data_IF_515396379108
#
_entry.id   IF_515396379108
#
_cell.length_a   1.000
_cell.length_b   1.000
_cell.length_c   1.000
_cell.angle_alpha   90.00
_cell.angle_beta   90.00
_cell.angle_gamma   90.00
#
_symmetry.space_group_name_H-M   'P 1'
#
loop_
_entity.id
_entity.type
_entity.pdbx_description
1 polymer ?
#
# COMPACT_ATOMS: atom_id res chain seq x y z
N UNK A 1 -36.46 -24.39 -7.36
CA UNK A 1 -36.46 -23.73 -6.19
C UNK A 1 -35.78 -24.42 -5.10
N UNK A 2 -35.13 -23.98 -4.35
CA UNK A 2 -34.51 -24.00 -2.86
C UNK A 2 -33.90 -25.31 -3.01
N UNK A 3 -32.16 -25.33 -3.21
CA UNK A 3 -31.49 -25.49 -2.17
C UNK A 3 -30.25 -25.02 -0.76
N UNK A 4 -30.42 -24.43 -0.05
CA UNK A 4 -29.90 -24.02 0.86
C UNK A 4 -28.53 -24.45 0.86
N UNK A 5 -27.83 -23.33 1.03
CA UNK A 5 -26.13 -23.35 1.21
C UNK A 5 -25.47 -22.26 2.20
N UNK A 6 -25.92 -23.21 3.21
CA UNK A 6 -24.72 -22.44 4.72
C UNK A 6 -23.60 -22.05 3.96
N UNK A 7 -23.61 -21.15 4.36
CA UNK A 7 -21.61 -20.70 4.63
C UNK A 7 -20.62 -20.87 5.34
N UNK A 8 -19.75 -21.74 5.53
CA UNK A 8 -18.37 -21.92 6.40
C UNK A 8 -17.45 -22.62 5.93
N UNK A 9 -16.65 -22.16 5.55
CA UNK A 9 -15.06 -23.17 5.07
C UNK A 9 -14.60 -22.00 5.40
N UNK A 10 -13.90 -21.67 6.68
CA UNK A 10 -12.33 -20.92 7.35
C UNK A 10 -11.77 -22.39 7.47
N UNK A 11 -10.72 -22.23 6.42
CA UNK A 11 -9.58 -23.30 6.92
C UNK A 11 -8.80 -22.71 7.83
N UNK A 12 -8.84 -22.62 9.13
CA UNK A 12 -8.46 -22.65 10.37
C UNK A 12 -7.43 -23.75 10.73
N UNK A 13 -5.88 -23.55 10.31
CA UNK A 13 -4.84 -24.62 10.59
C UNK A 13 -4.23 -23.36 12.23
N UNK A 14 -4.79 -23.80 13.09
CA UNK A 14 -4.42 -23.63 14.23
C UNK A 14 -3.88 -25.16 14.90
N UNK A 15 -2.53 -25.39 14.54
CA UNK A 15 -2.00 -26.86 15.14
C UNK A 15 -1.81 -26.57 16.31
N UNK A 16 -2.33 -27.38 17.22
CA UNK A 16 -1.95 -27.73 18.12
C UNK A 16 -2.16 -29.05 19.14
N UNK A 17 -0.72 -29.98 19.10
CA UNK A 17 -1.08 -31.08 19.99
C UNK A 17 -0.50 -32.05 18.92
N UNK A 18 0.98 -32.79 19.32
CA UNK A 18 1.80 -33.14 19.79
C UNK A 18 2.96 -33.19 20.31
N UNK A 19 3.63 -32.97 21.24
CA UNK A 19 5.40 -32.98 21.47
C UNK A 19 5.73 -31.95 21.95
N UNK A 20 5.77 -31.75 23.63
CA UNK A 20 6.87 -30.79 24.41
C UNK A 20 7.95 -31.38 24.29
N UNK A 21 8.82 -30.07 23.82
CA UNK A 21 10.31 -29.99 24.24
C UNK A 21 11.39 -31.22 23.41
N UNK A 22 11.36 -31.01 21.78
CA UNK A 22 12.64 -31.26 21.12
C UNK A 22 13.05 -29.48 19.78
N UNK A 23 13.91 -29.12 20.17
CA UNK A 23 14.33 -28.26 19.48
C UNK A 23 14.78 -28.83 18.17
N UNK A 24 13.83 -28.32 17.26
CA UNK A 24 14.06 -28.77 15.44
C UNK A 24 15.18 -27.93 15.73
N UNK A 25 16.54 -28.73 15.56
CA UNK A 25 17.83 -28.37 14.85
C UNK A 25 17.91 -28.55 13.53
N UNK A 26 17.27 -27.49 12.63
CA UNK A 26 17.36 -27.21 10.42
C UNK A 26 18.75 -28.01 10.22
N UNK A 27 18.72 -28.89 9.88
CA UNK A 27 20.43 -29.60 9.42
C UNK A 27 20.95 -29.10 8.10
N UNK A 28 21.77 -27.97 8.58
CA UNK A 28 22.83 -26.74 7.56
C UNK A 28 23.83 -27.71 7.21
N UNK A 29 23.73 -28.74 7.24
CA UNK A 29 24.83 -29.82 6.49
C UNK A 29 25.20 -29.49 4.99
N UNK A 30 23.97 -29.77 4.47
CA UNK A 30 24.05 -29.14 2.87
C UNK A 30 24.57 -28.14 2.37
N UNK A 31 24.37 -27.24 3.22
CA UNK A 31 24.66 -25.77 2.79
C UNK A 31 25.99 -25.41 3.33
N UNK A 32 26.63 -25.96 4.27
CA UNK A 32 27.84 -25.53 4.69
C UNK A 32 28.47 -26.22 3.97
N UNK A 33 28.41 -27.28 3.10
CA UNK A 33 29.33 -27.67 2.18
C UNK A 33 28.94 -27.35 1.19
N UNK A 34 27.71 -26.73 0.40
CA UNK A 34 27.71 -26.11 -0.92
C UNK A 34 28.49 -24.81 -0.80
N UNK A 35 28.07 -23.85 0.58
CA UNK A 35 29.10 -22.79 0.93
C UNK A 35 31.00 -22.74 0.57
N UNK A 36 31.27 -24.19 0.29
CA UNK A 36 32.25 -24.30 0.31
C UNK A 36 32.96 -24.62 -0.86
N UNK A 37 31.69 -24.96 -1.96
CA UNK A 37 32.42 -25.20 -3.08
C UNK A 37 33.44 -24.33 -3.98
N UNK A 38 34.32 -24.59 -4.82
CA UNK A 38 35.27 -23.67 -5.53
C UNK A 38 34.16 -23.40 -6.98
N UNK A 39 33.48 -22.48 -7.03
CA UNK A 39 33.33 -21.87 -7.90
C UNK A 39 34.01 -20.91 -8.97
N UNK A 40 34.13 -21.21 -10.35
CA UNK A 40 35.20 -20.14 -11.46
C UNK A 40 33.76 -19.41 -12.07
N UNK A 41 33.89 -17.71 -11.91
CA UNK A 41 33.14 -17.15 -13.05
C UNK A 41 32.94 -16.84 -14.58
N UNK A 42 31.92 -16.72 -14.46
CA UNK A 42 31.93 -17.43 -16.46
C UNK A 42 32.12 -16.11 -16.95
N UNK A 43 32.39 -14.81 -16.50
CA UNK A 43 31.99 -14.02 -17.46
C UNK A 43 33.51 -12.82 -16.49
N UNK A 44 34.64 -12.97 -16.34
CA UNK A 44 35.76 -13.12 -15.56
C UNK A 44 36.72 -14.17 -14.97
N UNK A 45 37.84 -13.82 -14.67
CA UNK A 45 39.04 -14.75 -14.37
C UNK A 45 38.82 -15.01 -12.75
N UNK A 46 37.74 -14.70 -11.91
CA UNK A 46 37.35 -14.41 -10.70
C UNK A 46 37.36 -15.96 -10.48
N UNK A 47 37.74 -16.39 -9.02
CA UNK A 47 37.76 -17.98 -8.77
C UNK A 47 37.61 -17.59 -7.44
N UNK A 48 36.75 -18.89 -6.78
CA UNK A 48 36.34 -18.57 -5.43
C UNK A 48 35.40 -19.16 -4.36
N UNK A 49 34.91 -19.11 -3.17
CA UNK A 49 33.95 -20.11 -2.70
C UNK A 49 32.48 -19.50 -3.24
N UNK A 50 31.50 -20.33 -3.01
CA UNK A 50 29.88 -20.30 -3.90
C UNK A 50 29.88 -19.27 -2.84
N UNK A 51 29.91 -19.05 -1.20
CA UNK A 51 29.34 -18.41 -0.56
C UNK A 51 29.66 -16.47 -1.13
N UNK A 52 30.87 -16.50 -1.46
CA UNK A 52 30.92 -15.33 -2.04
C UNK A 52 30.88 -15.11 -3.36
N UNK A 53 30.29 -15.81 -4.19
CA UNK A 53 29.78 -15.75 -5.67
C UNK A 53 29.05 -14.57 -6.08
N UNK A 54 27.79 -14.85 -5.01
CA UNK A 54 26.32 -13.54 -5.51
C UNK A 54 27.35 -12.41 -4.65
N UNK A 55 28.33 -12.34 -3.77
CA UNK A 55 28.81 -10.46 -3.83
C UNK A 55 29.82 -10.22 -4.74
N UNK A 56 30.51 -11.34 -5.61
CA UNK A 56 31.28 -10.90 -6.44
C UNK A 56 30.57 -10.44 -7.98
N UNK A 57 29.11 -11.34 -8.29
CA UNK A 57 28.60 -10.98 -8.71
C UNK A 57 27.75 -9.25 -8.73
N UNK A 58 27.64 -9.16 -7.56
CA UNK A 58 26.80 -7.77 -7.39
C UNK A 58 27.91 -6.40 -7.45
N UNK A 59 28.80 -7.02 -6.71
CA UNK A 59 30.06 -5.81 -7.34
C UNK A 59 30.95 -5.70 -8.62
N UNK A 60 31.20 -6.53 -9.40
CA UNK A 60 32.27 -6.81 -10.38
C UNK A 60 31.23 -6.19 -11.60
N UNK A 61 30.38 -6.89 -11.18
CA UNK A 61 28.84 -7.34 -12.66
C UNK A 61 27.88 -6.52 -12.50
N UNK A 62 28.11 -5.65 -12.17
CA UNK A 62 26.79 -4.13 -11.60
C UNK A 62 26.31 -3.83 -13.08
N UNK A 63 26.84 -3.70 -13.80
CA UNK A 63 26.59 -3.04 -14.88
C UNK A 63 27.42 -4.19 -16.07
N UNK A 64 26.30 -5.22 -16.85
CA UNK A 64 26.91 -6.64 -18.02
C UNK A 64 26.04 -5.92 -19.29
N UNK A 65 27.23 -5.90 -20.06
CA UNK A 65 26.78 -6.02 -21.64
C UNK A 65 26.21 -7.53 -22.05
N UNK A 66 26.02 -7.52 -23.19
CA UNK A 66 25.53 -8.48 -24.16
C UNK A 66 26.51 -8.17 -25.01
N UNK A 67 27.56 -9.40 -25.02
CA UNK A 67 28.67 -9.22 -26.05
C UNK A 67 28.19 -9.54 -27.72
N UNK A 68 26.43 -9.82 -27.76
CA UNK A 68 26.51 -9.87 -28.99
C UNK A 68 25.91 -8.85 -29.72
N UNK A 69 24.84 -8.20 -28.80
CA UNK A 69 23.93 -6.92 -29.35
C UNK A 69 24.57 -5.13 -28.61
N UNK A 70 25.71 -5.95 -27.75
CA UNK A 70 25.97 -4.74 -27.08
C UNK A 70 24.75 -3.99 -26.27
N UNK A 71 23.80 -4.37 -26.05
CA UNK A 71 22.90 -4.01 -25.26
C UNK A 71 23.20 -3.91 -23.35
N UNK A 72 23.27 -3.05 -22.62
CA UNK A 72 23.75 -3.24 -20.81
C UNK A 72 22.54 -3.51 -20.29
N UNK A 73 22.84 -4.38 -19.54
CA UNK A 73 21.70 -5.00 -18.27
C UNK A 73 22.54 -4.84 -17.14
N UNK A 74 21.32 -4.38 -15.78
CA UNK A 74 21.59 -4.07 -14.75
C UNK A 74 21.68 -5.25 -13.84
N UNK A 75 21.73 -6.45 -14.07
CA UNK A 75 22.19 -7.79 -13.15
C UNK A 75 22.42 -8.88 -14.33
N UNK A 76 23.40 -9.34 -13.84
CA UNK A 76 23.83 -11.16 -14.44
C UNK A 76 22.53 -11.91 -14.98
N UNK A 77 21.71 -11.80 -14.04
CA UNK A 77 20.61 -12.76 -14.14
C UNK A 77 20.14 -12.37 -15.51
N UNK A 78 19.69 -10.61 -15.95
CA UNK A 78 18.59 -10.56 -16.72
C UNK A 78 19.69 -10.52 -17.96
N UNK A 79 21.00 -10.32 -17.81
CA UNK A 79 21.93 -11.21 -19.47
C UNK A 79 21.59 -11.85 -19.37
N UNK A 80 21.90 -13.07 -18.41
CA UNK A 80 21.93 -14.62 -18.74
C UNK A 80 20.37 -15.33 -19.56
N UNK A 81 19.16 -14.39 -19.01
CA UNK A 81 18.10 -14.79 -19.64
C UNK A 81 18.05 -13.79 -21.08
N UNK A 82 19.02 -12.75 -21.43
CA UNK A 82 18.42 -12.42 -22.70
C UNK A 82 19.62 -12.84 -23.35
N UNK A 83 20.72 -13.63 -22.76
CA UNK A 83 21.67 -14.06 -24.13
C UNK A 83 20.80 -15.43 -24.69
N UNK A 84 20.00 -16.33 -23.77
CA UNK A 84 19.12 -16.81 -24.18
C UNK A 84 17.87 -16.75 -25.61
N UNK A 85 18.02 -15.62 -25.58
CA UNK A 85 16.64 -14.66 -26.56
C UNK A 85 17.28 -13.93 -27.33
N UNK A 86 18.71 -13.92 -27.22
CA UNK A 86 19.56 -12.86 -28.44
C UNK A 86 19.20 -13.04 -29.58
N UNK A 87 18.59 -12.41 -30.24
CA UNK A 87 18.75 -12.09 -32.00
C UNK A 87 19.60 -12.19 -32.58
N UNK A 88 21.06 -11.68 -31.74
CA UNK A 88 22.10 -11.48 -32.82
C UNK A 88 23.07 -12.59 -32.36
N UNK A 89 23.07 -13.41 -31.60
CA UNK A 89 23.88 -14.37 -30.91
C UNK A 89 24.00 -15.68 -32.42
N UNK A 90 25.26 -15.85 -31.96
CA UNK A 90 25.59 -17.09 -33.41
C UNK A 90 25.52 -18.64 -32.29
N UNK A 91 25.00 -19.10 -32.78
CA UNK A 91 24.62 -21.04 -32.42
C UNK A 91 25.27 -21.78 -33.71
N UNK A 92 25.30 -22.68 -32.81
CA UNK A 92 25.43 -24.26 -33.96
C UNK A 92 23.95 -24.76 -34.35
N UNK A 93 24.29 -24.89 -35.09
CA UNK A 93 23.08 -26.04 -35.64
C UNK A 93 22.81 -27.42 -35.31
N UNK A 94 21.57 -27.53 -34.66
CA UNK A 94 21.34 -28.68 -34.48
C UNK A 94 21.70 -29.90 -34.86
N UNK A 95 21.42 -29.75 -36.24
CA UNK A 95 21.58 -30.62 -36.95
C UNK A 95 23.25 -30.78 -37.34
N UNK A 96 23.96 -30.26 -36.60
CA UNK A 96 25.19 -30.58 -36.75
C UNK A 96 25.90 -31.83 -36.51
N UNK A 97 25.25 -32.78 -36.14
CA UNK A 97 25.56 -34.42 -35.73
C UNK A 97 25.65 -34.88 -37.10
N UNK A 98 24.45 -34.79 -37.75
CA UNK A 98 23.97 -35.02 -39.37
C UNK A 98 24.91 -34.52 -40.36
N UNK A 99 25.54 -33.20 -40.19
CA UNK A 99 26.38 -32.82 -41.23
C UNK A 99 26.29 -31.70 -41.03
N UNK A 100 25.41 -30.55 -40.68
CA UNK A 100 25.24 -28.89 -41.52
C UNK A 100 26.16 -28.49 -39.98
N UNK A 101 26.91 -28.12 -41.13
CA UNK A 101 28.60 -27.16 -39.93
C UNK A 101 28.44 -26.01 -39.95
N UNK A 102 27.12 -25.18 -40.82
CA UNK A 102 26.87 -23.88 -40.26
C UNK A 102 27.31 -23.15 -39.18
N UNK A 103 27.59 -21.65 -38.71
CA UNK A 103 27.35 -21.42 -37.53
C UNK A 103 26.65 -20.40 -37.65
N UNK A 104 25.17 -20.17 -36.74
CA UNK A 104 23.86 -19.03 -37.25
C UNK A 104 23.91 -18.35 -36.54
N UNK A 105 23.32 -17.00 -37.07
CA UNK A 105 23.05 -16.04 -36.18
C UNK A 105 21.29 -16.16 -36.54
N UNK A 106 20.75 -16.08 -34.61
CA UNK A 106 19.50 -16.76 -34.55
C UNK A 106 18.67 -15.37 -35.41
N UNK A 107 18.82 -14.48 -35.91
CA UNK A 107 18.07 -13.55 -36.91
C UNK A 107 17.80 -14.21 -37.89
N UNK A 108 19.06 -14.47 -38.51
CA UNK A 108 18.61 -15.57 -39.79
C UNK A 108 18.37 -17.13 -39.74
N UNK A 109 17.91 -17.76 -38.75
CA UNK A 109 17.68 -18.77 -38.19
C UNK A 109 17.36 -19.61 -39.70
N UNK A 110 15.88 -18.38 -40.31
CA UNK A 110 14.60 -19.14 -41.04
C UNK A 110 15.49 -19.12 -42.44
N UNK A 111 16.31 -18.48 -42.98
CA UNK A 111 17.32 -18.39 -44.28
C UNK A 111 18.53 -19.65 -44.26
N UNK A 112 19.04 -20.04 -43.21
CA UNK A 112 19.77 -20.98 -42.76
C UNK A 112 18.89 -22.42 -42.90
N UNK A 113 17.74 -22.78 -42.44
CA UNK A 113 16.76 -24.04 -42.57
C UNK A 113 16.33 -24.12 -44.05
N UNK A 114 16.14 -22.66 -45.23
CA UNK A 114 16.24 -23.49 -46.42
C UNK A 114 17.87 -23.22 -47.25
N UNK A 115 18.71 -23.86 -46.53
CA UNK A 115 20.12 -23.82 -46.95
C UNK A 115 20.21 -25.37 -47.70
N UNK A 116 20.62 -25.48 -48.93
CA UNK A 116 20.74 -26.99 -49.64
C UNK A 116 21.65 -28.32 -47.97
N UNK A 117 22.52 -27.02 -47.87
CA UNK A 117 23.25 -28.26 -46.51
C UNK A 117 22.34 -28.72 -45.76
N UNK A 118 21.65 -27.65 -45.11
CA UNK A 118 20.26 -28.00 -44.08
C UNK A 118 19.60 -29.18 -44.09
N UNK A 119 18.76 -28.89 -45.44
CA UNK A 119 17.85 -29.78 -46.38
C UNK A 119 18.80 -31.16 -46.29
N UNK A 120 20.00 -31.45 -46.63
CA UNK A 120 20.24 -32.37 -46.91
C UNK A 120 20.57 -33.18 -45.56
N UNK A 121 20.79 -32.40 -44.61
CA UNK A 121 21.12 -33.38 -43.05
C UNK A 121 19.64 -33.83 -42.63
N UNK A 122 18.88 -32.65 -42.79
CA UNK A 122 17.11 -32.95 -42.37
C UNK A 122 16.74 -34.43 -43.10
N UNK A 123 17.05 -34.43 -44.64
CA UNK A 123 16.76 -36.15 -45.31
C UNK A 123 17.75 -37.04 -44.41
N UNK A 124 18.73 -37.11 -43.77
CA UNK A 124 19.20 -37.96 -43.41
C UNK A 124 19.20 -38.32 -41.78
N UNK A 125 18.40 -37.16 -41.29
CA UNK A 125 18.01 -37.67 -39.68
C UNK A 125 16.23 -38.43 -39.72
N UNK A 126 16.00 -37.93 -41.62
CA UNK A 126 14.26 -38.90 -40.91
C UNK A 126 14.88 -40.72 -41.78
N UNK A 127 13.87 -41.70 -40.71
CA UNK A 127 14.02 -43.07 -41.03
C UNK A 127 13.33 -43.18 -42.45
N UNK A 128 13.89 -43.23 -43.70
CA UNK A 128 13.58 -43.65 -44.66
C UNK A 128 13.78 -45.22 -45.12
N UNK A 129 12.67 -45.68 -45.35
CA UNK A 129 12.40 -47.31 -45.66
C UNK A 129 12.94 -47.39 -46.77
N UNK A 130 13.62 -47.53 -47.23
CA UNK A 130 14.24 -48.17 -48.46
C UNK A 130 15.37 -49.80 -48.15
N UNK A 131 15.45 -50.77 -48.53
CA UNK A 131 14.84 -51.67 -49.43
C UNK A 131 15.10 -52.89 -48.57
N UNK A 132 14.32 -53.97 -49.44
CA UNK A 132 14.67 -55.68 -49.05
C UNK A 132 15.94 -56.03 -49.57
N UNK A 133 16.25 -56.94 -48.93
CA UNK A 133 18.15 -57.70 -49.58
C UNK A 133 17.39 -58.46 -50.86
N UNK A 134 18.25 -58.13 -51.53
CA UNK A 134 18.52 -58.57 -53.02
C UNK A 134 18.98 -60.54 -52.48
N UNK A 135 18.24 -61.45 -52.50
CA UNK A 135 18.46 -62.78 -52.83
C UNK A 135 19.46 -63.36 -54.10
N UNK A 136 20.72 -63.49 -53.80
CA UNK A 136 21.66 -64.13 -54.90
C UNK A 136 21.35 -65.53 -55.36
N UNK A 137 20.47 -65.21 -56.35
CA UNK A 137 20.52 -66.84 -56.68
C UNK A 137 21.52 -67.07 -57.80
N UNK A 138 22.37 -67.96 -56.99
CA UNK A 138 22.99 -68.57 -57.80
C UNK A 138 23.28 -70.37 -57.53
N UNK A 139 22.53 -71.06 -58.37
CA UNK A 139 22.65 -72.68 -58.38
C UNK A 139 21.59 -72.86 -57.71
N UNK A 140 20.44 -73.98 -58.55
CA UNK A 140 20.06 -74.86 -58.38
C UNK A 140 20.59 -75.62 -59.74
N UNK A 141 21.26 -76.16 -60.51
CA UNK A 141 21.36 -77.32 -60.47
C UNK A 141 20.85 -78.25 -60.37
N UNK A 142 20.04 -78.82 -61.78
CA UNK A 142 18.95 -80.12 -61.81
C UNK A 142 19.33 -81.28 -61.08
N UNK A 143 18.78 -82.10 -60.34
CA UNK A 143 18.04 -83.38 -60.25
C UNK A 143 17.05 -83.71 -60.03
N UNK A 144 16.14 -84.39 -60.84
CA UNK A 144 14.82 -85.58 -60.92
C UNK A 144 14.92 -86.05 -59.83
N UNK A 145 14.64 -86.69 -58.41
CA UNK A 145 13.38 -87.85 -58.51
C UNK A 145 12.67 -87.95 -57.51
N UNK A 146 11.78 -88.48 -57.29
CA UNK A 146 10.89 -89.08 -56.60
C UNK A 146 11.24 -90.02 -55.58
N UNK A 147 10.61 -89.67 -54.23
CA UNK A 147 9.54 -91.12 -53.76
C UNK A 147 9.17 -90.50 -52.28
N UNK A 148 8.26 -90.82 -51.98
CA UNK A 148 7.32 -90.76 -50.97
C UNK A 148 7.43 -90.42 -49.77
N UNK A 149 6.89 -89.38 -48.89
CA UNK A 149 6.82 -89.88 -47.79
C UNK A 149 5.11 -89.17 -47.30
N UNK A 150 4.39 -89.42 -46.73
CA UNK A 150 2.84 -88.88 -46.14
C UNK A 150 3.28 -88.64 -44.43
N UNK A 151 4.51 -88.40 -44.15
CA UNK A 151 5.07 -88.21 -42.66
C UNK A 151 5.80 -86.44 -42.83
N UNK A 152 6.39 -86.19 -43.99
CA UNK A 152 6.91 -85.34 -44.60
C UNK A 152 5.92 -84.18 -44.60
N UNK A 153 4.81 -85.04 -45.80
CA UNK A 153 3.65 -84.16 -46.00
C UNK A 153 2.63 -83.24 -44.79
N UNK A 154 2.45 -84.04 -43.96
CA UNK A 154 1.60 -83.75 -42.55
C UNK A 154 2.42 -82.73 -41.88
N UNK A 155 3.53 -82.54 -41.75
CA UNK A 155 4.88 -82.07 -40.81
C UNK A 155 5.06 -80.46 -41.25
N UNK A 156 4.97 -80.60 -43.02
CA UNK A 156 4.98 -79.38 -43.63
C UNK A 156 3.55 -78.94 -43.20
N UNK A 157 2.64 -79.55 -43.40
CA UNK A 157 1.22 -79.17 -43.02
C UNK A 157 1.26 -78.40 -41.95
N UNK A 158 1.57 -79.01 -40.71
CA UNK A 158 1.08 -78.52 -39.65
C UNK A 158 2.17 -76.99 -39.62
N UNK A 159 3.39 -76.88 -40.56
CA UNK A 159 4.25 -75.73 -40.36
C UNK A 159 4.00 -74.83 -40.92
N UNK A 160 3.04 -75.50 -41.98
CA UNK A 160 1.89 -74.11 -42.38
C UNK A 160 1.02 -73.39 -41.81
N UNK A 161 -0.27 -74.21 -41.17
CA UNK A 161 -0.75 -74.07 -39.73
C UNK A 161 -0.10 -73.03 -38.60
N UNK A 162 0.73 -73.48 -38.63
CA UNK A 162 1.37 -72.74 -37.47
C UNK A 162 2.07 -71.26 -37.46
N UNK A 163 2.86 -71.60 -39.11
CA UNK A 163 3.42 -70.33 -39.39
C UNK A 163 1.82 -69.04 -39.72
N UNK A 164 0.78 -69.78 -40.38
CA UNK A 164 -0.44 -69.17 -40.39
C UNK A 164 -1.01 -68.36 -39.58
N UNK A 165 -1.14 -69.06 -38.38
CA UNK A 165 -1.26 -68.27 -36.70
C UNK A 165 -0.45 -67.68 -36.19
N UNK A 166 1.03 -67.72 -36.51
CA UNK A 166 2.00 -66.79 -36.20
C UNK A 166 1.85 -65.79 -36.42
N UNK A 167 1.77 -65.78 -38.25
CA UNK A 167 1.41 -64.37 -38.94
C UNK A 167 0.10 -63.53 -37.99
N UNK A 168 -0.98 -64.25 -37.90
CA UNK A 168 -2.46 -63.73 -37.36
C UNK A 168 -2.06 -63.45 -36.36
N UNK A 169 -1.28 -63.63 -35.29
CA UNK A 169 -0.57 -63.12 -34.15
C UNK A 169 -0.22 -61.88 -33.96
N UNK A 170 1.23 -62.07 -34.98
CA UNK A 170 2.01 -60.66 -35.62
C UNK A 170 0.90 -59.38 -35.89
N UNK A 171 -0.02 -59.90 -36.58
CA UNK A 171 -1.27 -59.29 -37.15
C UNK A 171 -1.96 -58.35 -36.21
N UNK A 172 -2.45 -58.81 -35.48
CA UNK A 172 -2.96 -58.62 -34.04
C UNK A 172 -2.32 -57.51 -33.21
N UNK A 173 -0.95 -58.16 -32.82
CA UNK A 173 0.05 -57.47 -31.98
C UNK A 173 0.38 -55.86 -32.74
N UNK A 174 0.37 -56.18 -34.08
CA UNK A 174 0.36 -55.02 -34.81
C UNK A 174 -0.79 -53.73 -35.04
N UNK A 175 -2.10 -54.72 -34.84
CA UNK A 175 -3.53 -53.69 -35.01
C UNK A 175 -3.49 -53.13 -33.38
N UNK A 176 -2.88 -53.75 -32.14
CA UNK A 176 -2.58 -52.97 -30.94
C UNK A 176 -2.13 -52.30 -30.98
N UNK A 177 -0.89 -52.46 -31.26
CA UNK A 177 0.15 -51.57 -31.35
C UNK A 177 -0.20 -50.02 -32.03
N UNK A 178 -0.71 -50.37 -33.00
CA UNK A 178 -1.61 -48.89 -33.64
C UNK A 178 -2.27 -48.48 -32.85
N UNK A 179 -3.60 -49.11 -32.19
CA UNK A 179 -4.47 -48.65 -30.84
C UNK A 179 -3.57 -48.15 -30.33
N UNK A 180 -2.50 -48.30 -29.40
CA UNK A 180 -2.09 -47.90 -28.30
C UNK A 180 -1.25 -46.66 -28.37
N UNK A 181 -0.56 -46.45 -30.09
CA UNK A 181 0.02 -45.21 -30.47
C UNK A 181 -1.36 -44.27 -30.67
N UNK A 182 -2.33 -44.76 -31.11
CA UNK A 182 -3.39 -43.57 -31.03
C UNK A 182 -4.07 -42.89 -29.90
N UNK A 183 -4.05 -44.12 -28.89
CA UNK A 183 -4.67 -43.68 -27.59
C UNK A 183 -3.52 -42.87 -26.77
N UNK A 184 -2.38 -42.99 -26.88
CA UNK A 184 -1.32 -42.42 -26.38
C UNK A 184 -1.33 -40.95 -26.97
N UNK A 185 -1.26 -40.66 -28.21
CA UNK A 185 -1.67 -39.31 -28.93
C UNK A 185 -2.82 -38.91 -28.32
N UNK A 186 -3.79 -39.45 -28.40
CA UNK A 186 -4.96 -38.93 -27.70
C UNK A 186 -4.73 -37.71 -26.29
N UNK A 187 -3.53 -38.80 -25.31
CA UNK A 187 -3.58 -38.51 -24.13
C UNK A 187 -2.57 -37.53 -24.06
N UNK A 188 -1.83 -37.48 -24.66
CA UNK A 188 -0.78 -36.37 -24.84
C UNK A 188 -1.34 -34.99 -25.31
N UNK A 189 -2.49 -34.93 -26.64
CA UNK A 189 -3.20 -33.83 -27.05
C UNK A 189 -4.00 -33.11 -25.42
N UNK A 190 -4.51 -34.28 -24.81
CA UNK A 190 -5.31 -33.94 -23.54
C UNK A 190 -4.67 -33.64 -22.30
N UNK A 191 -3.14 -33.89 -21.90
CA UNK A 191 -2.58 -33.49 -21.09
C UNK A 191 -2.24 -31.84 -21.58
N UNK A 192 -1.53 -31.62 -22.87
CA UNK A 192 -1.17 -30.01 -23.66
C UNK A 192 -2.45 -29.39 -23.15
N UNK A 193 -3.38 -29.29 -23.44
CA UNK A 193 -4.75 -28.66 -23.55
C UNK A 193 -5.22 -28.03 -21.97
N UNK A 194 -5.03 -29.23 -21.07
CA UNK A 194 -5.26 -29.02 -19.28
C UNK A 194 -4.20 -28.62 -19.03
N UNK A 195 -3.07 -28.49 -19.48
CA UNK A 195 -1.93 -27.63 -19.42
C UNK A 195 -1.88 -25.89 -19.61
N UNK A 196 -2.56 -25.87 -20.92
CA UNK A 196 -2.78 -24.22 -21.19
C UNK A 196 -4.09 -24.38 -20.52
N UNK A 197 -4.81 -24.43 -20.13
CA UNK A 197 -5.75 -24.06 -18.93
C UNK A 197 -5.20 -24.09 -17.58
N UNK A 198 -4.46 -24.98 -16.60
CA UNK A 198 -3.59 -24.48 -15.87
C UNK A 198 -2.78 -23.24 -15.81
N UNK A 199 -2.44 -22.93 -17.10
CA UNK A 199 -1.58 -21.54 -17.14
C UNK A 199 -2.13 -20.19 -16.88
N UNK A 200 -3.23 -20.63 -18.15
CA UNK A 200 -4.27 -19.49 -17.85
C UNK A 200 -4.93 -18.94 -16.33
N UNK A 201 -5.44 -20.32 -15.76
CA UNK A 201 -5.72 -20.28 -14.62
C UNK A 201 -4.92 -19.45 -13.51
N UNK A 202 -3.91 -19.83 -13.75
CA UNK A 202 -2.09 -19.26 -12.87
C UNK A 202 -1.97 -18.19 -12.85
N UNK A 203 -2.21 -17.42 -14.26
CA UNK A 203 -2.39 -15.90 -14.80
C UNK A 203 -3.56 -15.38 -13.52
N UNK A 204 -4.81 -15.80 -14.01
CA UNK A 204 -5.40 -15.20 -13.20
C UNK A 204 -6.05 -14.85 -11.92
N UNK A 205 -5.43 -16.34 -11.41
CA UNK A 205 -5.05 -15.97 -9.45
C UNK A 205 -4.07 -15.27 -9.51
N UNK A 206 -2.86 -15.10 -10.16
CA UNK A 206 -1.75 -14.15 -9.37
C UNK A 206 -1.99 -12.43 -10.28
N UNK A 207 -3.51 -12.12 -11.15
CA UNK A 207 -4.07 -11.15 -11.05
C UNK A 207 -4.78 -10.69 -10.06
N UNK A 208 -5.66 -11.60 -9.56
CA UNK A 208 -6.62 -11.79 -8.66
C UNK A 208 -6.16 -11.19 -7.35
N UNK A 209 -4.85 -12.09 -7.07
CA UNK A 209 -4.18 -11.24 -6.05
C UNK A 209 -3.88 -10.40 -5.83
N UNK A 210 -3.03 -9.85 -7.41
CA UNK A 210 -2.56 -8.24 -6.86
C UNK A 210 -3.54 -7.21 -6.97
N UNK A 211 -5.00 -7.72 -7.37
CA UNK A 211 -5.91 -6.85 -7.21
C UNK A 211 -6.44 -6.97 -6.07
N UNK A 212 -6.55 -7.71 -5.00
CA UNK A 212 -6.73 -7.86 -3.59
C UNK A 212 -5.86 -7.15 -2.96
N UNK A 213 -4.64 -6.83 -3.28
CA UNK A 213 -3.64 -6.55 -2.25
C UNK A 213 -3.82 -4.57 -2.78
N UNK A 214 -4.38 -4.16 -3.83
CA UNK A 214 -4.86 -3.06 -4.25
C UNK A 214 -6.35 -2.80 -3.48
N UNK A 215 -6.96 -3.51 -3.42
CA UNK A 215 -7.99 -3.26 -2.43
C UNK A 215 -7.85 -3.04 -0.79
N UNK A 216 -6.88 -3.79 -0.67
CA UNK A 216 -6.67 -3.77 1.06
C UNK A 216 -5.84 -2.55 1.24
N UNK A 217 -5.00 -2.07 0.40
CA UNK A 217 -4.43 -0.74 0.44
C UNK A 217 -5.60 0.70 0.53
N UNK A 218 -6.75 0.44 0.04
CA UNK A 218 -7.89 1.45 -0.69
C UNK A 218 -8.45 1.41 0.54
N UNK A 219 -8.55 0.17 1.29
CA UNK A 219 -9.83 -0.46 2.54
C UNK A 219 -9.07 0.32 3.83
N UNK A 220 -7.57 0.64 4.12
CA UNK A 220 -6.76 1.13 5.12
C UNK A 220 -6.87 2.04 4.90
N UNK A 221 -6.83 3.03 3.60
CA UNK A 221 -7.37 4.05 3.16
C UNK A 221 -8.29 4.93 4.03
N UNK A 222 -9.49 4.46 3.19
CA UNK A 222 -11.08 4.33 3.77
C UNK A 222 -11.10 4.45 5.10
N UNK A 223 -10.84 3.21 5.70
CA UNK A 223 -10.93 3.36 7.54
C UNK A 223 -10.56 4.14 7.93
N UNK A 224 -8.91 5.23 7.72
CA UNK A 224 -8.43 5.96 8.42
C UNK A 224 -9.43 7.41 7.69
N UNK A 225 -9.62 7.67 6.73
CA UNK A 225 -10.77 8.46 6.20
C UNK A 225 -12.08 9.06 7.27
N UNK A 226 -12.51 7.09 7.45
CA UNK A 226 -13.88 7.29 8.10
C UNK A 226 -13.45 7.72 9.71
N UNK A 227 -12.47 7.28 10.22
CA UNK A 227 -12.11 7.93 11.70
C UNK A 227 -11.65 9.21 11.92
N UNK A 228 -11.34 9.75 10.90
CA UNK A 228 -11.12 11.35 10.28
C UNK A 228 -12.29 11.89 10.41
N UNK A 229 -13.47 11.24 9.47
CA UNK A 229 -14.78 11.69 9.79
C UNK A 229 -15.58 11.79 10.27
N UNK A 230 -15.38 10.67 11.02
CA UNK A 230 -15.55 10.48 12.71
C UNK A 230 -15.74 10.88 13.94
N UNK A 231 -14.63 11.63 13.52
CA UNK A 231 -13.72 12.44 14.97
C UNK A 231 -13.93 14.05 14.55
N UNK A 232 -14.26 14.60 13.46
CA UNK A 232 -14.97 15.80 12.59
C UNK A 232 -16.55 15.75 13.16
N UNK A 233 -17.44 14.91 12.73
CA UNK A 233 -18.28 15.22 13.36
C UNK A 233 -18.55 15.02 14.88
N UNK A 234 -18.05 14.33 15.77
CA UNK A 234 -17.96 14.63 17.12
C UNK A 234 -17.36 16.05 17.53
N UNK A 235 -16.19 16.25 16.70
CA UNK A 235 -16.27 17.73 16.67
C UNK A 235 -17.22 18.81 16.74
N UNK A 236 -18.03 18.60 15.51
CA UNK A 236 -19.32 19.62 15.09
C UNK A 236 -20.42 19.30 16.04
N UNK A 237 -20.60 18.52 16.79
CA UNK A 237 -21.49 18.11 18.10
C UNK A 237 -21.36 19.19 19.25
N UNK A 238 -19.77 19.41 19.54
CA UNK A 238 -19.56 20.46 20.18
C UNK A 238 -19.29 21.56 20.02
N UNK A 239 -19.91 22.08 18.51
CA UNK A 239 -19.34 23.64 18.06
C UNK A 239 -19.97 24.61 19.49
N UNK A 240 -19.42 25.58 19.93
CA UNK A 240 -19.81 26.70 20.94
C UNK A 240 -20.20 27.71 20.02
N UNK A 241 -21.21 28.07 19.73
CA UNK A 241 -22.02 29.31 18.72
C UNK A 241 -22.31 30.78 19.95
N UNK A 242 -21.19 30.88 21.16
CA UNK A 242 -21.41 31.87 21.69
C UNK A 242 -20.46 32.63 21.98
N UNK A 243 -19.39 32.58 21.28
CA UNK A 243 -17.98 33.13 21.58
C UNK A 243 -16.94 32.40 22.58
N UNK A 244 -17.85 31.11 23.03
CA UNK A 244 -16.61 31.12 24.26
C UNK A 244 -16.51 29.09 23.52
N UNK A 245 -15.29 28.77 23.78
CA UNK A 245 -14.90 27.26 23.79
C UNK A 245 -14.05 26.76 24.33
N UNK A 246 -14.67 25.12 24.50
CA UNK A 246 -13.45 24.61 25.65
C UNK A 246 -12.81 23.52 24.77
N UNK A 247 -11.53 23.38 24.81
CA UNK A 247 -10.83 22.36 23.86
C UNK A 247 -10.36 21.55 25.19
N UNK A 248 -10.92 20.12 24.67
CA UNK A 248 -10.40 19.04 25.80
C UNK A 248 -9.07 18.06 24.95
N UNK A 249 -8.26 18.60 25.59
CA UNK A 249 -6.64 18.06 24.73
C UNK A 249 -6.51 16.54 25.44
N UNK A 250 -6.66 15.19 24.28
CA UNK A 250 -6.30 13.72 24.96
C UNK A 250 -4.97 13.32 24.37
N UNK A 251 -4.28 12.55 24.79
CA UNK A 251 -3.44 12.02 24.45
C UNK A 251 -2.07 12.78 24.02
N UNK A 252 -2.10 13.82 25.39
CA UNK A 252 -0.96 14.49 25.41
C UNK A 252 0.39 14.51 25.70
N UNK A 253 0.56 13.02 26.46
CA UNK A 253 1.86 12.36 26.43
C UNK A 253 2.53 11.98 25.10
N UNK A 254 1.48 11.66 24.17
CA UNK A 254 1.70 11.43 22.58
C UNK A 254 2.36 12.51 22.01
N UNK A 255 1.47 13.51 21.72
CA UNK A 255 1.28 14.89 21.28
C UNK A 255 2.53 15.73 21.99
N UNK A 256 3.19 15.70 23.46
CA UNK A 256 3.92 16.39 23.31
C UNK A 256 5.34 15.29 23.06
N UNK A 257 5.41 14.50 23.11
CA UNK A 257 6.41 13.71 22.63
C UNK A 257 6.55 13.70 21.09
N UNK A 258 5.65 13.67 19.95
CA UNK A 258 5.86 14.39 18.65
C UNK A 258 5.74 15.57 18.54
N UNK A 259 5.60 16.71 19.47
CA UNK A 259 6.15 17.97 18.86
C UNK A 259 7.56 18.11 19.86
N UNK A 260 8.37 17.22 20.48
CA UNK A 260 9.56 17.04 20.76
C UNK A 260 10.49 16.90 19.74
N UNK A 261 9.78 15.66 19.11
CA UNK A 261 10.98 15.07 18.26
C UNK A 261 10.42 15.47 16.61
N UNK A 262 9.85 16.81 16.60
CA UNK A 262 9.45 17.34 15.41
C UNK A 262 8.60 16.77 14.49
N UNK A 263 7.81 15.42 14.66
CA UNK A 263 6.91 14.99 14.30
C UNK A 263 6.00 16.02 13.73
N UNK A 264 5.34 16.50 14.76
CA UNK A 264 4.32 17.32 14.80
C UNK A 264 4.33 18.28 15.44
N UNK A 265 4.72 19.51 15.24
CA UNK A 265 5.23 20.81 15.69
C UNK A 265 3.95 21.59 16.44
N UNK A 266 2.52 21.56 16.17
CA UNK A 266 1.44 21.72 16.49
C UNK A 266 0.23 21.32 16.05
N UNK A 267 -0.62 21.30 17.11
CA UNK A 267 -2.22 20.89 16.90
C UNK A 267 -3.17 21.69 16.92
N UNK A 268 -4.36 21.81 16.28
CA UNK A 268 -5.84 22.58 16.15
C UNK A 268 -6.50 22.41 16.61
N UNK A 269 -7.41 22.97 17.22
CA UNK A 269 -8.46 22.86 18.07
C UNK A 269 -9.89 22.79 16.67
N UNK A 270 -10.64 21.82 16.98
CA UNK A 270 -12.30 22.10 16.59
C UNK A 270 -12.78 23.89 15.83
N UNK A 271 -12.90 24.32 15.10
CA UNK A 271 -13.79 25.56 14.97
C UNK A 271 -14.95 25.49 15.59
N UNK A 272 -15.51 27.03 15.93
CA UNK A 272 -16.40 27.30 16.85
C UNK A 272 -16.24 29.18 16.41
N UNK A 273 -17.46 29.72 16.73
CA UNK A 273 -18.13 30.26 16.50
C UNK A 273 -18.90 31.45 17.79
N UNK A 274 -18.82 32.54 17.19
CA UNK A 274 -19.08 33.60 18.26
C UNK A 274 -20.72 33.85 17.69
N UNK A 275 -21.89 33.38 17.11
CA UNK A 275 -22.78 33.21 16.96
C UNK A 275 -23.35 32.15 15.48
N UNK A 276 -24.36 31.56 15.44
CA UNK A 276 -24.69 30.52 14.33
C UNK A 276 -24.38 31.13 13.19
N UNK A 277 -24.21 32.86 12.95
CA UNK A 277 -24.13 33.35 11.54
C UNK A 277 -22.83 34.49 11.86
N UNK A 278 -21.98 33.87 12.68
CA UNK A 278 -20.56 34.21 13.50
C UNK A 278 -19.32 34.63 12.65
N UNK A 279 -18.47 35.12 13.25
CA UNK A 279 -17.08 34.91 12.82
C UNK A 279 -16.59 33.29 13.27
N UNK A 280 -16.29 32.43 12.09
CA UNK A 280 -15.51 31.04 12.36
C UNK A 280 -14.14 30.96 12.57
N UNK A 281 -13.97 30.48 14.08
CA UNK A 281 -12.32 30.98 15.02
C UNK A 281 -11.95 29.42 15.06
N UNK A 282 -10.46 29.51 15.68
CA UNK A 282 -10.28 28.19 15.91
C UNK A 282 -8.72 28.70 16.96
N UNK A 283 -8.43 27.51 17.34
CA UNK A 283 -7.03 27.64 18.42
C UNK A 283 -5.90 26.89 17.72
N UNK A 284 -4.67 27.04 17.67
CA UNK A 284 -3.77 26.58 17.29
C UNK A 284 -2.50 26.26 18.69
N UNK A 285 -2.31 25.27 19.02
CA UNK A 285 -0.96 24.83 20.45
C UNK A 285 0.23 24.58 19.41
N UNK A 286 1.01 24.99 20.72
CA UNK A 286 2.73 24.71 20.18
C UNK A 286 2.54 23.81 21.55
N UNK A 287 2.66 22.59 21.76
CA UNK A 287 3.39 21.87 23.20
C UNK A 287 4.87 22.62 23.45
N UNK A 288 5.32 22.38 22.59
CA UNK A 288 7.34 22.68 22.57
C UNK A 288 7.14 23.93 22.41
N UNK A 289 6.71 25.00 22.14
CA UNK A 289 6.72 26.27 21.76
C UNK A 289 6.89 26.54 20.16
N UNK A 290 7.19 27.61 20.13
CA UNK A 290 7.04 28.29 18.79
C UNK A 290 7.71 29.82 18.86
N UNK A 291 8.17 30.08 17.85
CA UNK A 291 9.64 31.18 17.38
C UNK A 291 10.32 31.35 19.22
N UNK A 292 10.43 32.34 19.48
CA UNK A 292 10.98 32.79 20.48
C UNK A 292 11.00 32.04 21.90
N UNK A 293 9.88 31.61 21.94
CA UNK A 293 9.70 30.54 23.17
C UNK A 293 9.49 29.30 22.97
N UNK A 294 10.14 28.58 21.73
CA UNK A 294 10.01 27.11 21.46
C UNK A 294 11.04 26.96 22.34
N UNK A 295 10.85 25.24 22.75
CA UNK A 295 11.52 24.61 24.18
C UNK A 295 11.58 25.31 25.27
N UNK A 296 10.89 26.39 25.64
CA UNK A 296 11.04 27.26 26.47
C UNK A 296 9.61 27.60 27.64
N UNK A 297 8.26 27.70 26.37
CA UNK A 297 7.09 27.74 26.99
C UNK A 297 5.78 26.46 25.85
N UNK A 298 4.82 26.76 26.17
CA UNK A 298 3.84 26.27 25.45
C UNK A 298 3.51 27.49 24.89
N UNK A 299 3.54 27.57 23.81
CA UNK A 299 2.80 28.76 22.86
C UNK A 299 1.01 28.60 22.58
N UNK A 300 0.45 29.41 22.45
CA UNK A 300 -1.23 29.31 21.95
C UNK A 300 -1.54 30.61 21.33
N UNK A 301 -2.17 29.96 19.87
CA UNK A 301 -2.54 31.47 18.83
C UNK A 301 -3.82 30.77 18.93
N UNK A 302 -4.89 32.09 18.10
CA UNK A 302 -5.96 31.96 18.07
C UNK A 302 -5.80 32.36 16.32
N UNK A 303 -6.53 32.07 15.57
CA UNK A 303 -6.83 31.70 14.00
C UNK A 303 -8.19 32.11 14.05
N UNK A 304 -8.30 33.36 13.05
CA UNK A 304 -9.36 33.43 12.09
C UNK A 304 -9.37 32.90 10.90
N UNK A 305 -10.72 32.43 10.76
CA UNK A 305 -11.03 31.50 9.94
C UNK A 305 -12.14 31.97 8.68
N UNK A 306 -12.38 31.77 6.95
CA UNK A 306 -13.12 31.95 6.63
C UNK A 306 -14.54 31.82 6.97
N UNK A 307 -15.55 32.13 7.21
CA UNK A 307 -16.94 32.07 7.32
C UNK A 307 -18.12 32.41 5.90
N UNK A 308 -19.32 31.50 6.61
CA UNK A 308 -20.18 31.95 5.03
C UNK A 308 -20.51 32.94 5.33
N UNK A 309 -20.59 33.20 6.70
CA UNK A 309 -21.20 35.19 6.81
C UNK A 309 -20.28 35.97 6.71
N UNK A 310 -18.80 35.94 6.45
CA UNK A 310 -18.04 37.22 6.35
C UNK A 310 -18.17 38.12 5.85
N UNK A 311 -19.35 38.63 4.70
CA UNK A 311 -20.12 39.08 4.24
C UNK A 311 -20.65 40.08 4.82
N UNK A 312 -21.16 39.82 5.80
CA UNK A 312 -22.23 40.39 7.18
C UNK A 312 -21.57 40.75 8.09
N UNK A 313 -20.06 40.39 8.45
CA UNK A 313 -19.24 41.08 9.33
C UNK A 313 -18.14 41.58 9.71
N UNK A 314 -17.75 42.73 10.73
CA UNK A 314 -16.96 43.80 10.36
C UNK A 314 -16.05 43.19 11.01
N UNK A 315 -15.07 43.70 9.51
CA UNK A 315 -13.56 43.72 9.78
C UNK A 315 -12.85 44.64 9.63
N UNK A 316 -11.60 44.95 10.08
CA UNK A 316 -10.82 44.19 10.50
C UNK A 316 -11.18 43.51 12.05
N UNK A 317 -11.12 42.14 12.71
CA UNK A 317 -11.53 41.95 14.03
C UNK A 317 -10.94 42.56 15.26
N UNK A 318 -11.45 42.72 16.00
CA UNK A 318 -10.77 43.51 17.02
C UNK A 318 -11.36 43.10 18.56
N UNK A 319 -12.24 42.45 18.16
CA UNK A 319 -12.33 41.85 20.17
C UNK A 319 -11.45 41.11 20.75
N UNK A 320 -11.12 41.22 21.85
CA UNK A 320 -10.58 40.93 23.11
C UNK A 320 -10.50 39.24 22.80
N UNK A 321 -9.76 38.35 22.64
CA UNK A 321 -9.42 36.87 22.94
C UNK A 321 -8.80 36.55 24.14
N UNK A 322 -9.73 36.02 25.49
CA UNK A 322 -8.92 35.55 26.32
C UNK A 322 -8.70 34.16 26.46
N UNK A 323 -7.74 33.46 26.95
CA UNK A 323 -7.36 32.17 27.19
C UNK A 323 -7.54 31.94 28.34
N UNK A 324 -7.64 30.52 29.00
CA UNK A 324 -7.76 29.78 30.17
C UNK A 324 -7.50 28.54 30.11
N UNK A 325 -6.40 27.66 30.88
CA UNK A 325 -5.55 26.71 30.71
C UNK A 325 -6.08 26.76 32.67
N UNK A 326 -6.55 25.34 32.06
CA UNK A 326 -7.71 24.73 33.40
C UNK A 326 -7.04 24.46 34.54
N UNK A 327 -6.11 24.50 35.72
CA UNK A 327 -6.31 23.71 37.27
C UNK A 327 -7.34 23.21 37.27
N UNK A 328 -7.28 21.67 36.99
CA UNK A 328 -8.02 20.27 37.15
C UNK A 328 -8.00 20.06 38.82
N UNK A 329 -7.17 20.48 39.70
CA UNK A 329 -7.29 20.05 41.07
C UNK A 329 -8.18 21.03 41.86
N UNK A 330 -9.07 20.76 43.28
CA UNK A 330 -9.30 21.08 44.00
C UNK A 330 -8.66 22.76 43.97
N UNK A 331 -7.70 23.51 43.78
CA UNK A 331 -7.03 24.39 44.05
C UNK A 331 -7.65 25.55 42.91
N UNK A 332 -7.90 25.37 41.53
CA UNK A 332 -8.55 26.10 40.47
C UNK A 332 -7.92 27.58 40.32
N UNK A 333 -6.38 27.01 40.41
CA UNK A 333 -5.34 28.14 39.80
C UNK A 333 -5.25 28.10 38.67
N UNK A 334 -6.19 28.82 37.64
CA UNK A 334 -6.15 28.54 36.23
C UNK A 334 -5.21 29.68 35.73
N UNK A 335 -4.54 29.32 34.76
CA UNK A 335 -3.69 30.11 34.13
C UNK A 335 -4.86 31.29 33.00
N UNK A 336 -4.44 32.58 33.34
CA UNK A 336 -5.61 32.72 32.18
C UNK A 336 -4.66 34.24 31.61
N UNK A 337 -4.59 34.23 30.41
CA UNK A 337 -3.66 35.43 29.38
C UNK A 337 -4.56 35.82 28.47
N UNK A 338 -4.88 37.11 28.12
CA UNK A 338 -5.32 37.18 26.78
C UNK A 338 -4.72 39.07 26.15
N UNK A 339 -5.01 38.92 24.81
CA UNK A 339 -4.76 39.78 23.93
C UNK A 339 -5.55 40.51 23.26
N UNK A 340 -5.77 42.05 22.66
CA UNK A 340 -6.43 42.36 21.81
C UNK A 340 -5.54 42.46 20.39
N UNK A 341 -6.51 41.74 19.61
CA UNK A 341 -5.75 42.12 18.15
C UNK A 341 -5.46 43.05 17.81
N UNK A 342 -4.27 43.20 16.83
CA UNK A 342 -4.07 44.47 16.00
C UNK A 342 -4.65 44.20 15.08
N UNK A 343 -5.63 45.21 14.41
CA UNK A 343 -6.39 45.55 13.36
C UNK A 343 -5.29 46.51 12.35
N UNK A 344 -4.00 46.62 12.34
CA UNK A 344 -3.07 46.48 11.09
C UNK A 344 -2.38 44.91 11.17
N UNK A 345 -2.57 43.90 11.43
CA UNK A 345 -2.07 42.61 11.28
C UNK A 345 -3.03 42.03 10.23
N UNK A 346 -2.22 41.49 9.25
CA UNK A 346 -3.62 40.66 8.36
C UNK A 346 -3.82 39.34 9.09
N UNK A 347 -3.46 39.00 10.09
CA UNK A 347 -3.94 37.87 10.81
C UNK A 347 -5.95 37.71 11.67
N UNK A 348 -6.15 39.51 11.24
CA UNK A 348 -7.48 39.72 11.82
C UNK A 348 -8.33 41.10 10.69
N UNK A 349 -7.69 40.55 9.20
CA UNK A 349 -8.57 41.48 8.15
C UNK A 349 -9.07 40.39 7.70
N UNK A 350 -10.40 40.26 7.16
CA UNK A 350 -10.88 39.81 6.34
C UNK A 350 -10.41 38.57 5.45
N UNK A 351 -10.92 36.86 6.18
CA UNK A 351 -10.13 35.93 5.55
C UNK A 351 -10.29 35.77 4.10
N UNK A 352 -9.51 35.71 3.65
CA UNK A 352 -8.95 35.65 2.22
C UNK A 352 -8.71 34.18 1.50
N UNK A 353 -8.40 33.29 2.44
CA UNK A 353 -8.45 31.42 2.33
C UNK A 353 -8.78 31.04 3.24
N UNK A 354 -8.62 30.02 3.58
CA UNK A 354 -9.40 29.05 4.78
C UNK A 354 -9.31 29.52 5.94
N UNK A 355 -7.62 30.12 5.90
CA UNK A 355 -7.45 30.59 7.56
C UNK A 355 -6.57 31.30 7.14
N UNK A 356 -6.35 32.49 7.82
CA UNK A 356 -5.41 33.81 8.40
C UNK A 356 -3.99 33.37 9.29
N UNK A 357 -3.20 34.09 9.31
CA UNK A 357 -1.89 33.89 9.77
C UNK A 357 -1.95 33.94 11.32
N UNK A 358 -2.26 32.91 11.99
CA UNK A 358 -2.31 32.65 13.24
C UNK A 358 -1.67 33.99 14.55
N UNK A 359 -2.21 34.15 15.43
CA UNK A 359 -1.70 35.43 16.10
C UNK A 359 -2.35 35.19 17.63
N UNK A 360 -1.04 35.20 18.71
CA UNK A 360 -1.80 35.22 20.29
C UNK A 360 -0.74 35.37 20.92
N UNK A 361 -0.24 34.70 21.97
CA UNK A 361 0.64 34.54 23.26
C UNK A 361 1.75 33.44 22.94
N UNK A 362 2.95 33.77 22.40
CA UNK A 362 4.55 32.77 22.62
C UNK A 362 4.76 32.22 23.89
N UNK A 363 4.50 33.14 24.69
CA UNK A 363 5.19 32.63 26.31
C UNK A 363 4.07 32.40 27.40
N UNK A 364 2.84 31.51 26.60
CA UNK A 364 1.68 31.50 27.26
C UNK A 364 2.18 30.90 28.88
N UNK A 365 2.64 29.72 28.29
CA UNK A 365 2.66 28.80 30.07
C UNK A 365 4.52 27.99 30.01
N UNK A 366 5.23 28.72 31.06
CA UNK A 366 6.33 27.84 30.71
C UNK A 366 6.53 26.31 31.26
N UNK A 367 6.80 25.46 29.79
CA UNK A 367 7.22 24.01 30.15
C UNK A 367 7.83 23.89 31.45
N UNK A 368 8.20 24.08 31.99
CA UNK A 368 8.35 23.85 33.26
C UNK A 368 7.59 23.32 34.32
N UNK A 369 6.34 24.13 34.29
CA UNK A 369 5.04 24.10 34.69
C UNK A 369 4.25 22.75 34.33
N UNK A 370 4.78 22.17 33.53
CA UNK A 370 4.10 21.54 32.69
C UNK A 370 4.82 20.16 32.48
N UNK A 371 5.87 19.64 33.01
CA UNK A 371 6.89 19.51 32.77
C UNK A 371 7.10 18.37 34.19
N UNK A 372 7.07 19.18 35.34
CA UNK A 372 6.69 19.03 36.88
C UNK A 372 5.74 17.71 37.29
N UNK A 373 6.78 16.68 37.97
CA UNK A 373 5.80 15.61 38.18
C UNK A 373 4.74 15.93 39.17
N UNK A 374 3.29 15.20 38.79
CA UNK A 374 2.10 15.91 39.29
C UNK A 374 1.60 17.22 39.18
N UNK A 375 1.66 17.54 38.11
CA UNK A 375 1.09 18.84 37.62
C UNK A 375 -0.23 19.26 37.75
N UNK A 376 -0.80 20.23 37.90
CA UNK A 376 -2.29 20.32 38.40
C UNK A 376 -3.02 20.65 36.65
N UNK A 377 -2.58 21.40 35.65
CA UNK A 377 -3.21 21.40 34.15
C UNK A 377 -3.35 20.17 33.37
N UNK A 378 -2.82 18.82 33.83
CA UNK A 378 -2.64 17.82 33.07
C UNK A 378 -3.17 16.66 33.91
N UNK A 379 -4.09 16.01 33.74
CA UNK A 379 -4.70 14.77 34.46
C UNK A 379 -5.37 13.80 33.28
N UNK A 380 -5.28 12.29 34.30
CA UNK A 380 -5.54 11.44 33.25
C UNK A 380 -5.01 11.49 31.34
N UNK A 381 -3.91 12.31 31.65
CA UNK A 381 -3.61 12.42 29.92
C UNK A 381 -4.49 13.56 29.47
N UNK A 382 -5.30 14.14 30.07
CA UNK A 382 -5.77 14.90 29.29
C UNK A 382 -5.67 16.43 29.86
N UNK A 383 -5.99 17.70 28.73
CA UNK A 383 -5.82 19.15 29.00
C UNK A 383 -6.78 19.79 28.91
N UNK A 384 -7.27 20.97 29.68
CA UNK A 384 -8.54 21.68 29.08
C UNK A 384 -8.39 23.35 29.00
N UNK A 385 -8.17 24.12 27.90
CA UNK A 385 -8.09 24.86 27.63
C UNK A 385 -9.20 25.74 27.30
N UNK A 386 -9.78 26.94 27.57
CA UNK A 386 -10.74 27.77 27.39
C UNK A 386 -10.65 29.05 26.59
N UNK A 387 -11.22 28.93 25.55
CA UNK A 387 -11.17 30.38 24.88
C UNK A 387 -12.10 31.19 24.78
N UNK A 388 -12.07 32.73 25.18
CA UNK A 388 -13.62 33.68 25.36
C UNK A 388 -13.01 34.14 24.44
N UNK A 389 -13.92 34.95 23.63
CA UNK A 389 -13.88 36.22 22.30
C UNK A 389 -14.93 37.38 23.78
N UNK A 390 -14.47 38.17 23.76
CA UNK A 390 -15.52 38.91 24.39
C UNK A 390 -15.84 39.99 23.17
N UNK A 391 -17.34 40.05 22.93
CA UNK A 391 -18.06 40.28 22.01
C UNK A 391 -18.96 41.77 22.49
N UNK A 392 -19.04 42.22 24.11
CA UNK A 392 -19.67 43.01 24.55
C UNK A 392 -19.52 44.46 24.42
N UNK A 393 -18.15 44.61 23.61
CA UNK A 393 -17.58 45.98 22.94
C UNK A 393 -18.57 45.72 21.69
N UNK A 394 -19.66 46.13 21.30
CA UNK A 394 -20.57 46.24 20.48
C UNK A 394 -20.32 48.03 20.00
N UNK A 395 -19.71 47.93 18.61
CA UNK A 395 -19.54 49.61 18.14
C UNK A 395 -20.51 49.79 18.07
N UNK A 396 -20.54 51.42 18.74
CA UNK A 396 -21.75 52.22 18.87
C UNK A 396 -22.59 52.23 17.70
N UNK A 397 -22.14 52.59 16.38
CA UNK A 397 -22.78 52.31 15.15
C UNK A 397 -23.78 50.64 14.87
N UNK A 398 -23.90 49.68 15.73
CA UNK A 398 -24.22 48.90 15.64
C UNK A 398 -25.42 48.55 16.64
N UNK A 399 -25.57 49.11 17.46
CA UNK A 399 -26.43 48.99 18.53
C UNK A 399 -27.77 50.04 18.03
N UNK A 400 -28.21 50.19 16.89
CA UNK A 400 -29.43 50.78 16.87
C UNK A 400 -29.79 49.27 16.40
N UNK A 401 -29.54 48.74 15.42
CA UNK A 401 -29.66 46.91 15.00
C UNK A 401 -29.76 45.76 15.89
N UNK A 402 -28.92 46.15 16.93
CA UNK A 402 -28.68 44.82 18.25
C UNK A 402 -30.11 45.38 19.09
N UNK A 403 -30.56 46.62 19.29
CA UNK A 403 -32.46 46.93 19.71
C UNK A 403 -33.45 47.01 18.66
N UNK A 404 -33.21 46.59 17.91
CA UNK A 404 -34.59 46.34 17.09
C UNK A 404 -35.18 48.20 16.90
N UNK A 405 -34.04 48.85 16.52
CA UNK A 405 -34.54 50.51 16.59
C UNK A 405 -34.81 51.26 15.03
N UNK A 406 -36.19 51.39 15.22
CA UNK A 406 -36.25 52.02 13.77
C UNK A 406 -35.54 52.75 12.91
N UNK A 407 -34.82 52.38 11.85
CA UNK A 407 -33.78 53.57 11.29
C UNK A 407 -34.30 54.78 10.69
N UNK A 408 -35.74 54.86 10.75
CA UNK A 408 -36.62 56.07 10.33
C UNK A 408 -36.98 57.49 11.68
N UNK A 409 -36.31 56.63 12.81
CA UNK A 409 -36.38 57.56 13.71
C UNK A 409 -35.16 58.87 13.65
N UNK A 410 -35.25 60.02 14.36
CA UNK A 410 -34.39 61.20 14.30
C UNK A 410 -33.30 60.75 15.10
N UNK A 411 -32.12 60.89 14.65
CA UNK A 411 -30.60 60.60 14.95
C UNK A 411 -30.67 60.70 16.58
N UNK A 412 -31.01 61.92 16.72
CA UNK A 412 -31.17 62.49 18.57
C UNK A 412 -31.79 61.69 19.20
N UNK A 413 -33.09 60.67 19.05
CA UNK A 413 -33.97 59.98 19.32
C UNK A 413 -33.03 58.73 19.35
N UNK A 414 -32.55 57.89 18.24
CA UNK A 414 -31.74 57.08 18.45
C UNK A 414 -30.84 57.22 19.55
N UNK A 415 -29.75 58.09 19.68
CA UNK A 415 -28.81 58.40 20.68
C UNK A 415 -29.11 58.28 22.05
N UNK A 416 -30.18 58.87 22.24
CA UNK A 416 -31.01 58.83 23.76
C UNK A 416 -31.39 57.17 24.11
N UNK A 417 -32.02 56.56 23.05
CA UNK A 417 -32.72 54.84 23.15
C UNK A 417 -31.28 54.04 23.51
N UNK A 418 -30.27 54.53 22.81
CA UNK A 418 -29.17 53.95 22.89
C UNK A 418 -29.08 54.04 24.28
N UNK A 419 -28.46 55.52 24.69
CA UNK A 419 -27.52 55.71 25.75
C UNK A 419 -28.57 55.51 27.24
N UNK A 420 -29.63 54.53 26.94
CA UNK A 420 -30.53 53.70 27.95
C UNK A 420 -30.72 52.53 28.12
N UNK A 421 -30.56 51.85 27.10
CA UNK A 421 -30.15 50.54 26.82
C UNK A 421 -28.99 50.24 27.54
N UNK A 422 -27.69 51.09 27.13
CA UNK A 422 -26.37 51.55 27.59
C UNK A 422 -26.53 51.27 29.34
N UNK A 423 -27.03 51.78 29.70
CA UNK A 423 -27.28 51.99 31.22
C UNK A 423 -27.54 51.12 31.83
N UNK A 424 -29.12 50.74 31.23
CA UNK A 424 -29.44 49.12 31.61
C UNK A 424 -28.90 47.98 31.90
N UNK A 425 -27.88 47.81 30.96
CA UNK A 425 -27.00 46.85 30.32
C UNK A 425 -25.97 47.13 31.69
N UNK A 426 -25.49 47.95 31.70
CA UNK A 426 -24.70 48.59 33.09
C UNK A 426 -25.05 48.54 34.21
N UNK A 427 -26.57 48.72 34.80
CA UNK A 427 -26.97 48.15 36.06
C UNK A 427 -27.32 46.84 35.89
N UNK A 428 -27.67 45.86 35.33
CA UNK A 428 -28.15 44.60 34.78
C UNK A 428 -26.28 43.74 35.68
N UNK A 429 -25.14 44.40 34.77
CA UNK A 429 -23.89 43.64 34.95
C UNK A 429 -23.24 44.12 36.58
N UNK A 430 -23.60 45.12 37.27
CA UNK A 430 -23.88 45.56 38.53
C UNK A 430 -24.32 44.67 39.33
N UNK A 431 -25.70 44.38 38.97
CA UNK A 431 -26.62 43.25 39.71
C UNK A 431 -25.90 42.11 39.97
N UNK A 432 -25.41 41.57 38.74
CA UNK A 432 -25.57 40.21 38.77
C UNK A 432 -23.88 40.03 39.58
N UNK A 433 -23.31 41.15 39.22
CA UNK A 433 -22.06 41.01 40.32
C UNK A 433 -22.00 41.28 41.88
N UNK A 434 -22.91 42.03 42.01
CA UNK A 434 -23.22 42.21 43.43
C UNK A 434 -24.02 40.63 43.87
N UNK A 435 -24.45 40.11 43.12
CA UNK A 435 -25.41 38.84 43.75
C UNK A 435 -24.16 37.71 43.54
N UNK A 436 -23.08 37.66 42.75
CA UNK A 436 -22.08 36.41 42.86
C UNK A 436 -21.30 36.75 44.53
N UNK A 437 -21.21 37.87 44.68
CA UNK A 437 -20.32 38.53 46.04
C UNK A 437 -20.80 38.46 47.26
N UNK A 438 -22.40 37.88 46.76
CA UNK A 438 -23.32 37.50 48.34
C UNK A 438 -23.47 36.42 48.47
N UNK A 439 -23.29 35.73 47.28
CA UNK A 439 -23.20 33.78 47.46
C UNK A 439 -21.93 33.62 48.18
N UNK A 440 -20.94 34.04 47.92
CA UNK A 440 -19.62 34.05 48.36
C UNK A 440 -19.58 34.31 49.76
N UNK A 441 -20.69 35.17 50.45
CA UNK A 441 -20.18 35.04 51.88
C UNK A 441 -21.18 34.69 52.67
N UNK A 442 -22.56 34.19 52.14
CA UNK A 442 -23.37 33.01 53.03
C UNK A 442 -23.07 31.67 52.91
N UNK A 443 -21.85 31.14 52.23
CA UNK A 443 -21.56 30.22 52.02
C UNK A 443 -19.95 29.74 52.61
N UNK A 444 -19.24 30.98 53.79
CA UNK A 444 -18.60 30.81 54.72
C UNK A 444 -19.11 30.20 55.70
#
# INVERSE_FOLDING_TARGET
MDCEYDGNFMLNFQSSLCYPNRKIILDKGCQRDMEKLHVICYFCDWNGTFKYYQEHLDMIHANCFCEYCKQEFKTVDSLTQHISICKEAIVDCILKPYGCHEQIQCINAKDHFLSEQHQIALLKSLPLKTQPPIIDQSEISSHKNLTTDEVSRKNFQELYETMDSIVGSIQALNDDNQQLYSESLQTQISLRNMSEELSKLKIAIEETYSLIDAHQVNQRILEESLISFQQEIEDQKNISTDGTFIWKITNLQQKIADAQNERQISIYSPAFYSSPTGYKMRVRLYLNGDGNARRTHMSIFFVLMRGDYDAILQFPFSYKVTFCLFDQTSQQRHIIDSFRPDTKSNSFQRPCSDMNVASGIPKFVPLTIIQEDNNPYIRDDTMFIKTIVDFGQISKSFLPYTLNLNPGLPLLIQQELIKREQEKQAQEKLLNTTQMSTSVKNNA
#
